data_IF_932457456696
#
_entry.id   IF_932457456696
#
_cell.length_a   1.000
_cell.length_b   1.000
_cell.length_c   1.000
_cell.angle_alpha   90.00
_cell.angle_beta   90.00
_cell.angle_gamma   90.00
#
_symmetry.space_group_name_H-M   'P 1'
#
loop_
_entity.id
_entity.type
_entity.pdbx_description
1 polymer ?
#
# COMPACT_ATOMS: atom_id res chain seq x y z
N UNK A 1 7.89 -29.39 2.41
CA UNK A 1 5.85 -29.68 2.05
C UNK A 1 5.95 -30.80 1.22
N UNK A 2 5.29 -31.61 1.37
CA UNK A 2 5.46 -33.32 0.48
C UNK A 2 4.01 -33.44 -0.66
N UNK A 3 3.32 -32.45 0.37
CA UNK A 3 1.59 -33.18 -0.06
C UNK A 3 0.88 -31.50 -0.21
N UNK A 4 0.07 -31.69 -1.25
CA UNK A 4 -0.43 -30.76 -1.45
C UNK A 4 -1.38 -29.79 0.28
N UNK A 5 -2.32 -30.94 1.30
CA UNK A 5 -2.45 -30.66 2.20
C UNK A 5 -1.24 -30.12 3.13
N UNK A 6 0.17 -30.66 2.87
CA UNK A 6 0.97 -30.25 3.83
C UNK A 6 1.08 -28.81 3.14
N UNK A 7 0.50 -28.41 2.22
CA UNK A 7 0.97 -27.34 2.03
C UNK A 7 -0.20 -26.07 2.18
N UNK A 8 -1.04 -25.99 1.98
CA UNK A 8 -2.05 -26.15 2.83
C UNK A 8 -2.08 -25.27 3.90
N UNK A 9 -1.58 -25.89 5.20
CA UNK A 9 -1.79 -26.14 6.73
C UNK A 9 -0.07 -24.82 6.70
N UNK A 10 0.36 -25.47 6.20
CA UNK A 10 1.95 -24.50 6.08
C UNK A 10 1.31 -23.25 5.61
N UNK A 11 1.02 -23.23 4.91
CA UNK A 11 0.58 -21.52 4.42
C UNK A 11 -0.28 -21.06 5.20
N UNK A 12 -1.15 -21.61 5.57
CA UNK A 12 -2.11 -21.05 6.42
C UNK A 12 -1.48 -20.64 8.35
N UNK A 13 -0.88 -21.54 8.60
CA UNK A 13 -0.21 -21.23 9.38
C UNK A 13 1.27 -20.00 9.46
N UNK A 14 1.99 -20.22 8.79
CA UNK A 14 2.63 -19.45 8.02
C UNK A 14 2.17 -17.32 8.01
N UNK A 15 1.01 -17.61 7.34
CA UNK A 15 0.29 -16.35 7.12
C UNK A 15 -0.20 -15.87 8.82
N UNK A 16 -0.55 -16.51 9.34
CA UNK A 16 -1.17 -16.52 10.77
C UNK A 16 0.23 -16.41 11.90
N UNK A 17 1.07 -16.42 12.12
CA UNK A 17 2.50 -16.32 12.27
C UNK A 17 2.70 -14.98 12.25
N UNK A 18 2.80 -14.67 10.94
CA UNK A 18 3.79 -13.18 10.31
C UNK A 18 2.61 -12.20 10.61
N UNK A 19 0.73 -12.50 10.60
CA UNK A 19 0.18 -11.56 10.98
C UNK A 19 0.17 -10.80 12.48
N UNK A 20 0.78 -11.83 13.16
CA UNK A 20 1.05 -11.47 14.50
C UNK A 20 2.04 -11.09 14.81
N UNK A 21 3.15 -11.01 14.16
CA UNK A 21 4.50 -10.62 13.80
C UNK A 21 4.72 -8.74 13.35
N UNK A 22 3.81 -8.83 12.41
CA UNK A 22 3.79 -7.81 11.05
C UNK A 22 2.68 -6.60 12.10
N UNK A 23 3.24 -5.92 12.35
CA UNK A 23 2.24 -4.17 12.38
C UNK A 23 1.19 -3.91 11.61
N UNK A 24 1.84 -3.75 9.98
CA UNK A 24 1.53 -3.46 8.26
C UNK A 24 1.49 -4.66 7.93
N UNK A 25 2.02 -4.37 6.32
CA UNK A 25 1.51 -5.61 5.77
C UNK A 25 3.23 -6.25 5.31
N UNK A 26 3.22 -7.54 5.30
CA UNK A 26 4.36 -8.45 4.66
C UNK A 26 4.07 -8.65 3.41
N UNK A 27 5.10 -8.47 2.42
CA UNK A 27 4.90 -9.08 1.10
C UNK A 27 6.06 -10.08 0.83
N UNK A 28 5.45 -11.40 0.44
CA UNK A 28 5.42 -12.67 0.16
C UNK A 28 5.78 -12.79 -1.20
N UNK A 29 7.38 -13.06 -0.93
CA UNK A 29 7.69 -13.57 -2.49
C UNK A 29 8.09 -14.96 -2.62
N UNK A 30 8.39 -15.56 -4.25
CA UNK A 30 8.51 -16.87 -4.49
C UNK A 30 7.42 -17.77 -3.82
N UNK A 31 6.24 -17.76 -4.06
CA UNK A 31 4.83 -18.39 -4.05
C UNK A 31 4.95 -19.18 -5.48
N UNK A 32 5.15 -18.42 -6.29
CA UNK A 32 4.86 -19.16 -7.53
C UNK A 32 5.78 -20.01 -7.64
N UNK A 33 7.29 -19.92 -7.46
CA UNK A 33 8.27 -21.19 -7.57
C UNK A 33 8.16 -22.33 -6.91
N UNK A 34 7.18 -21.61 -5.10
CA UNK A 34 6.77 -22.98 -4.54
C UNK A 34 5.49 -23.78 -5.09
N UNK A 35 4.75 -22.92 -5.50
CA UNK A 35 3.73 -23.86 -6.55
C UNK A 35 4.22 -24.64 -7.41
N UNK A 36 4.83 -24.30 -8.39
CA UNK A 36 4.88 -25.00 -9.18
C UNK A 36 5.71 -26.34 -9.50
N UNK A 37 5.77 -26.90 -8.37
CA UNK A 37 5.90 -28.50 -7.75
C UNK A 37 4.42 -29.41 -7.78
N UNK A 38 3.35 -28.42 -7.76
CA UNK A 38 1.92 -28.66 -7.71
C UNK A 38 1.51 -28.63 -8.88
N UNK A 39 1.90 -28.10 -10.00
CA UNK A 39 1.10 -27.70 -11.73
C UNK A 39 0.55 -28.99 -12.54
N UNK A 40 0.83 -30.44 -11.75
CA UNK A 40 0.25 -31.54 -12.60
C UNK A 40 -1.51 -32.06 -11.92
N UNK A 41 -2.13 -30.71 -11.00
CA UNK A 41 -2.81 -30.63 -10.26
C UNK A 41 -3.80 -29.39 -10.05
N UNK A 42 -4.00 -28.75 -10.68
CA UNK A 42 -4.41 -27.58 -10.81
C UNK A 42 -5.87 -26.82 -10.20
N UNK A 43 -6.53 -27.80 -10.85
CA UNK A 43 -7.71 -27.97 -9.64
C UNK A 43 -7.66 -27.86 -8.14
N UNK A 44 -7.17 -29.03 -7.93
CA UNK A 44 -6.78 -29.40 -6.26
C UNK A 44 -6.21 -28.20 -5.83
N UNK A 45 -4.83 -27.54 -6.46
CA UNK A 45 -4.20 -26.62 -5.96
C UNK A 45 -5.14 -25.27 -5.83
N UNK A 46 -6.28 -24.89 -6.51
CA UNK A 46 -7.24 -23.64 -6.53
C UNK A 46 -7.64 -24.12 -5.03
N UNK A 47 -8.48 -25.65 -5.46
CA UNK A 47 -9.06 -25.71 -4.00
C UNK A 47 -8.57 -25.44 -2.90
N UNK A 48 -7.03 -26.00 -2.69
CA UNK A 48 -6.51 -25.49 -1.03
C UNK A 48 -5.65 -24.28 -1.06
N UNK A 49 -5.84 -23.50 -2.05
CA UNK A 49 -5.69 -21.96 -2.10
C UNK A 49 -6.46 -21.29 -1.49
N UNK A 50 -7.75 -21.46 -1.94
CA UNK A 50 -8.86 -21.07 -1.48
C UNK A 50 -9.23 -21.28 0.09
N UNK A 51 -8.70 -22.98 0.44
CA UNK A 51 -9.07 -23.27 2.14
C UNK A 51 -7.97 -22.93 2.34
N UNK A 52 -6.62 -21.98 2.33
CA UNK A 52 -5.56 -21.18 3.17
C UNK A 52 -6.22 -20.20 3.09
N UNK A 53 -6.70 -19.30 2.46
CA UNK A 53 -6.94 -18.05 2.23
C UNK A 53 -8.01 -17.68 3.40
N UNK A 54 -9.47 -18.58 3.20
CA UNK A 54 -10.35 -18.69 3.74
C UNK A 54 -10.15 -18.73 5.54
N UNK A 55 -9.22 -19.93 5.30
CA UNK A 55 -8.97 -20.25 6.53
C UNK A 55 -7.85 -19.15 7.40
N UNK A 56 -7.05 -17.95 6.73
CA UNK A 56 -6.28 -17.65 7.34
C UNK A 56 -6.48 -16.21 7.80
N UNK A 57 -8.34 -16.17 6.47
CA UNK A 57 -8.77 -14.98 7.22
C UNK A 57 -9.10 -14.83 8.53
N UNK A 58 -9.92 -15.41 9.49
CA UNK A 58 -10.17 -16.01 10.78
C UNK A 58 -8.80 -16.10 11.84
N UNK A 59 -7.21 -16.41 11.55
CA UNK A 59 -6.46 -16.62 12.58
C UNK A 59 -5.87 -14.97 12.31
N UNK A 60 -6.05 -14.45 10.87
CA UNK A 60 -5.58 -12.64 10.98
C UNK A 60 -5.95 -12.15 12.37
N UNK A 61 -7.37 -11.94 12.88
CA UNK A 61 -8.03 -11.23 13.39
C UNK A 61 -8.89 -10.19 13.45
N UNK A 62 -10.23 -9.88 14.08
CA UNK A 62 -10.94 -8.85 13.41
C UNK A 62 -10.56 -7.52 14.02
N UNK A 63 -9.17 -7.18 14.50
CA UNK A 63 -9.33 -5.45 14.91
C UNK A 63 -8.24 -5.04 14.12
N UNK A 64 -7.49 -5.78 12.88
CA UNK A 64 -7.35 -5.36 12.00
C UNK A 64 -7.35 -5.27 10.81
N UNK A 65 -7.79 -3.67 10.37
CA UNK A 65 -8.84 -3.33 9.25
C UNK A 65 -7.79 -3.30 7.83
N UNK A 66 -6.33 -3.11 7.98
CA UNK A 66 -5.81 -3.04 6.73
C UNK A 66 -5.22 -4.46 6.13
N UNK A 67 -4.35 -4.85 5.34
CA UNK A 67 -4.05 -5.76 4.71
C UNK A 67 -3.07 -5.97 5.11
N UNK A 68 -2.38 -7.63 5.87
CA UNK A 68 -1.25 -7.96 6.52
C UNK A 68 -0.46 -8.66 5.95
N UNK A 69 -1.12 -9.62 4.57
CA UNK A 69 0.03 -10.68 4.09
C UNK A 69 -0.38 -10.15 2.73
N UNK A 70 0.12 -9.76 1.57
CA UNK A 70 0.10 -10.10 0.41
C UNK A 70 1.13 -10.71 -0.11
N UNK A 71 0.54 -11.40 -1.10
CA UNK A 71 1.58 -12.32 -2.13
C UNK A 71 1.66 -11.68 -3.53
N UNK A 72 3.09 -11.71 -3.56
CA UNK A 72 3.73 -10.80 -5.16
C UNK A 72 3.68 -11.69 -5.91
N UNK A 73 2.77 -11.48 -7.42
CA UNK A 73 2.52 -12.30 -8.63
C UNK A 73 3.36 -11.62 -9.73
N UNK A 74 4.31 -12.39 -10.00
CA UNK A 74 5.21 -11.84 -11.53
C UNK A 74 4.16 -12.46 -12.50
N UNK A 75 4.31 -11.56 -13.28
CA UNK A 75 3.49 -11.83 -14.46
C UNK A 75 4.58 -12.19 -15.35
N UNK A 76 4.16 -13.01 -16.82
CA UNK A 76 5.45 -13.73 -17.72
C UNK A 76 6.03 -14.96 -16.73
N UNK A 77 5.88 -15.94 -15.69
CA UNK A 77 6.22 -17.06 -15.45
C UNK A 77 4.61 -17.42 -15.41
N UNK A 78 5.29 -19.14 -15.67
CA UNK A 78 4.02 -19.90 -15.27
C UNK A 78 2.85 -19.37 -15.18
N UNK A 79 1.96 -19.05 -16.73
CA UNK A 79 0.69 -18.33 -16.49
C UNK A 79 -0.01 -19.32 -15.76
N UNK A 80 -0.18 -20.90 -16.12
CA UNK A 80 -1.21 -21.52 -15.79
C UNK A 80 -1.61 -21.28 -14.52
N UNK A 81 0.06 -21.46 -13.18
CA UNK A 81 -0.11 -21.05 -11.70
C UNK A 81 -0.78 -19.70 -11.44
N UNK A 82 0.24 -18.71 -11.98
CA UNK A 82 -0.97 -17.24 -11.80
C UNK A 82 -2.21 -17.38 -12.05
N UNK A 83 -2.91 -17.58 -13.35
CA UNK A 83 -4.03 -18.29 -13.47
C UNK A 83 -4.93 -18.47 -12.15
N UNK A 84 -4.49 -20.06 -11.91
CA UNK A 84 -4.95 -20.39 -10.46
C UNK A 84 -4.42 -19.88 -9.43
N UNK A 85 -3.75 -19.42 -9.29
CA UNK A 85 -3.70 -18.33 -7.92
C UNK A 85 -4.67 -16.95 -7.73
N UNK A 86 -4.88 -16.43 -9.20
CA UNK A 86 -5.89 -15.47 -9.81
C UNK A 86 -7.77 -15.91 -9.27
N UNK A 87 -7.68 -17.05 -9.72
CA UNK A 87 -8.75 -18.00 -9.81
C UNK A 87 -9.37 -18.25 -8.02
N UNK A 88 -8.50 -18.79 -7.59
CA UNK A 88 -8.50 -18.99 -5.97
C UNK A 88 -8.67 -17.26 -5.03
N UNK A 89 -8.06 -16.31 -5.41
CA UNK A 89 -8.31 -15.25 -4.80
C UNK A 89 -9.53 -14.66 -4.93
N UNK A 90 -9.67 -14.41 -6.51
CA UNK A 90 -11.34 -14.15 -6.58
C UNK A 90 -12.37 -14.67 -5.94
N UNK A 91 -12.06 -16.41 -5.64
CA UNK A 91 -13.20 -16.70 -4.63
C UNK A 91 -12.99 -17.02 -3.60
N UNK A 92 -12.14 -16.49 -3.34
CA UNK A 92 -11.65 -15.74 -1.74
C UNK A 92 -11.91 -14.58 -1.02
N UNK A 93 -11.86 -13.49 -2.07
CA UNK A 93 -12.48 -12.28 -2.12
C UNK A 93 -14.20 -12.10 -2.26
N UNK A 94 -14.76 -13.32 -3.00
CA UNK A 94 -16.17 -13.33 -3.19
C UNK A 94 -16.47 -13.65 -1.44
N UNK A 95 -16.03 -14.77 -1.30
CA UNK A 95 -16.26 -15.73 0.25
C UNK A 95 -15.88 -14.44 1.27
N UNK A 96 -15.36 -13.62 0.96
CA UNK A 96 -14.49 -12.54 2.38
C UNK A 96 -15.26 -11.03 2.47
N UNK A 97 -15.98 -10.85 3.60
CA UNK A 97 -16.69 -9.64 3.52
C UNK A 97 -15.23 -8.39 3.42
N UNK A 98 -14.63 -8.37 4.10
CA UNK A 98 -13.12 -7.38 3.60
C UNK A 98 -12.00 -8.49 3.75
N UNK A 99 -11.26 -8.58 2.63
CA UNK A 99 -10.12 -9.11 2.37
C UNK A 99 -9.21 -8.83 2.98
N UNK A 100 -8.17 -9.00 3.84
CA UNK A 100 -6.82 -8.94 4.97
C UNK A 100 -6.10 -10.02 4.10
N UNK A 101 -5.65 -10.57 3.33
CA UNK A 101 -4.78 -11.02 2.37
C UNK A 101 -4.42 -9.92 1.05
N UNK A 102 -3.41 -9.65 0.34
CA UNK A 102 -3.69 -9.00 -0.75
C UNK A 102 -2.95 -9.42 -2.26
N UNK A 103 -3.19 -8.88 -3.29
CA UNK A 103 -1.98 -9.41 -4.11
C UNK A 103 -0.86 -8.10 -4.45
N UNK A 104 0.44 -8.25 -4.76
CA UNK A 104 1.01 -7.20 -5.56
C UNK A 104 1.31 -8.27 -6.96
N UNK A 105 1.07 -7.33 -7.47
CA UNK A 105 1.11 -7.88 -9.47
C UNK A 105 2.24 -7.02 -9.87
N UNK A 106 3.39 -7.98 -9.70
CA UNK A 106 4.82 -7.04 -10.40
C UNK A 106 4.16 -7.47 -12.12
N UNK A 107 4.49 -6.38 -12.45
CA UNK A 107 4.41 -6.16 -14.17
C UNK A 107 4.94 -6.28 -14.88
N UNK A 108 5.36 -6.19 -16.57
CA UNK A 108 6.23 -5.57 -17.42
C UNK A 108 4.96 -4.82 -18.54
N UNK A 109 5.47 -4.23 -19.26
CA UNK A 109 4.31 -3.44 -20.28
C UNK A 109 4.32 -4.93 -21.36
N UNK A 110 2.75 -4.74 -21.36
CA UNK A 110 2.13 -5.49 -22.33
C UNK A 110 1.73 -6.91 -22.01
N UNK A 111 2.04 -7.13 -20.43
CA UNK A 111 1.63 -8.49 -20.22
C UNK A 111 0.23 -8.28 -19.34
N UNK A 112 0.20 -7.19 -18.92
CA UNK A 112 -0.88 -7.36 -17.80
C UNK A 112 -2.28 -7.23 -18.36
N UNK A 113 -2.80 -6.98 -19.68
CA UNK A 113 -3.45 -7.18 -20.62
C UNK A 113 -4.01 -8.72 -20.54
N UNK A 114 -3.35 -9.92 -20.56
CA UNK A 114 -3.39 -11.39 -20.00
C UNK A 114 -4.45 -11.59 -18.93
N UNK A 115 -4.33 -10.68 -17.75
CA UNK A 115 -5.19 -10.62 -16.13
C UNK A 115 -6.22 -10.27 -16.23
N UNK A 116 -5.78 -8.48 -17.00
CA UNK A 116 -6.50 -7.42 -16.29
C UNK A 116 -8.11 -8.39 -16.52
N UNK A 117 -8.58 -8.63 -16.86
CA UNK A 117 -10.23 -9.17 -16.83
C UNK A 117 -10.65 -9.85 -15.61
N UNK A 118 -9.62 -10.86 -15.07
CA UNK A 118 -9.80 -11.47 -13.44
C UNK A 118 -9.37 -10.65 -12.40
N UNK A 119 -8.53 -9.52 -12.59
CA UNK A 119 -8.01 -8.52 -11.78
C UNK A 119 -8.93 -7.90 -12.00
N UNK A 120 -9.92 -7.67 -12.97
CA UNK A 120 -10.91 -6.36 -12.56
C UNK A 120 -12.29 -7.03 -12.01
N UNK A 121 -12.57 -8.49 -12.02
CA UNK A 121 -13.03 -8.63 -11.06
C UNK A 121 -13.01 -8.84 -9.65
N UNK A 122 -11.34 -9.30 -9.68
CA UNK A 122 -11.03 -9.33 -8.30
C UNK A 122 -11.50 -7.76 -7.58
N UNK A 123 -10.94 -7.09 -7.99
CA UNK A 123 -11.28 -5.33 -7.72
C UNK A 123 -13.22 -5.05 -7.12
N UNK A 124 -13.46 -5.37 -8.12
CA UNK A 124 -15.06 -5.40 -8.51
C UNK A 124 -15.72 -6.10 -7.11
N UNK A 125 -14.95 -7.53 -6.36
CA UNK A 125 -15.35 -8.05 -5.39
C UNK A 125 -14.61 -7.30 -3.84
N UNK A 126 -13.98 -6.17 -4.11
CA UNK A 126 -13.20 -5.82 -2.99
C UNK A 126 -11.75 -6.29 -2.51
N UNK A 127 -11.69 -7.04 -3.35
CA UNK A 127 -10.12 -8.07 -3.98
C UNK A 127 -8.88 -6.63 -3.50
N UNK A 128 -7.95 -6.62 -2.19
CA UNK A 128 -6.87 -5.69 -2.21
C UNK A 128 -5.96 -5.81 -3.07
N UNK A 129 -5.34 -5.13 -4.43
CA UNK A 129 -4.64 -5.75 -5.43
C UNK A 129 -3.91 -4.07 -5.98
N UNK A 130 -2.81 -4.02 -5.42
CA UNK A 130 -1.67 -2.89 -5.98
C UNK A 130 -0.64 -3.59 -7.38
N UNK A 131 -0.35 -2.44 -7.88
CA UNK A 131 0.56 -2.94 -9.21
C UNK A 131 1.46 -2.18 -9.25
N UNK A 132 2.99 -3.39 -9.15
CA UNK A 132 4.07 -2.66 -9.52
C UNK A 132 4.94 -3.26 -11.13
N UNK A 133 5.52 -1.86 -11.52
CA UNK A 133 6.09 -2.50 -12.52
C UNK A 133 7.67 -3.29 -12.36
N UNK A 134 7.74 -3.92 -13.05
CA UNK A 134 9.19 -5.05 -12.64
C UNK A 134 9.78 -3.90 -12.63
N UNK A 135 11.22 -4.31 -11.76
CA UNK A 135 12.35 -4.00 -11.65
C UNK A 135 12.22 -2.29 -10.80
N UNK A 136 10.79 -1.86 -10.58
CA UNK A 136 11.17 -0.34 -9.62
C UNK A 136 11.54 -0.81 -8.38
N UNK A 137 12.37 0.03 -7.92
CA UNK A 137 13.72 0.26 -6.69
C UNK A 137 12.35 1.28 -5.81
N UNK A 138 11.34 0.95 -5.31
CA UNK A 138 10.56 1.74 -4.44
C UNK A 138 10.59 0.59 -3.19
N UNK A 139 11.56 0.86 -2.87
CA UNK A 139 11.78 0.25 -1.18
C UNK A 139 10.52 0.47 0.20
N UNK A 140 9.39 1.24 0.30
CA UNK A 140 8.80 1.64 0.79
C UNK A 140 7.23 1.11 0.33
N UNK A 141 7.24 0.69 -0.42
CA UNK A 141 6.34 0.38 -1.43
C UNK A 141 6.07 -1.06 -1.90
N UNK A 142 6.98 -1.75 -2.60
CA UNK A 142 7.84 -3.26 -3.18
C UNK A 142 9.05 -3.15 -2.90
N UNK A 143 9.34 -4.16 -2.68
CA UNK A 143 11.01 -4.75 -2.48
C UNK A 143 11.39 -5.00 -4.03
N UNK A 144 12.41 -4.43 -4.26
CA UNK A 144 13.20 -4.61 -5.38
C UNK A 144 13.49 -6.19 -5.77
N UNK A 145 12.81 -6.63 -6.82
CA UNK A 145 13.20 -8.31 -7.12
C UNK A 145 14.63 -8.63 -7.12
N UNK A 146 15.66 -7.64 -7.53
CA UNK A 146 17.16 -8.22 -7.28
C UNK A 146 17.87 -8.38 -6.25
N UNK A 147 16.91 -7.64 -5.01
CA UNK A 147 17.90 -8.05 -3.73
C UNK A 147 17.63 -9.50 -3.22
N UNK A 148 18.60 -10.41 -3.26
CA UNK A 148 18.69 -11.75 -2.31
C UNK A 148 18.67 -11.64 -0.82
N UNK A 149 18.24 -10.28 -0.94
CA UNK A 149 17.81 -9.25 0.78
C UNK A 149 16.58 -9.22 1.28
N UNK A 150 16.08 -9.75 1.91
CA UNK A 150 14.75 -8.89 2.12
C UNK A 150 14.40 -7.67 2.97
N UNK A 151 13.68 -6.59 2.73
CA UNK A 151 13.72 -5.64 3.21
C UNK A 151 13.18 -5.57 4.82
N UNK A 152 13.61 -5.19 5.46
CA UNK A 152 12.57 -5.01 7.22
C UNK A 152 12.27 -3.64 7.07
N UNK A 153 10.84 -3.45 7.63
CA UNK A 153 10.53 -1.74 8.33
C UNK A 153 10.48 -2.12 9.69
N UNK A 154 11.02 -1.77 10.04
CA UNK A 154 11.15 -1.85 11.64
C UNK A 154 10.19 -1.12 12.70
N UNK A 155 9.90 0.16 11.79
CA UNK A 155 9.25 1.39 12.08
C UNK A 155 8.69 2.02 11.17
N UNK A 156 7.49 2.23 11.33
CA UNK A 156 6.44 3.28 10.64
C UNK A 156 6.27 4.43 11.22
N UNK A 157 6.53 5.54 10.64
CA UNK A 157 5.48 7.01 11.01
C UNK A 157 5.01 8.10 10.36
N UNK A 158 3.71 8.11 10.65
CA UNK A 158 3.14 9.44 9.45
C UNK A 158 2.54 10.35 10.19
N UNK A 159 3.34 11.49 9.00
CA UNK A 159 3.47 12.80 9.48
C UNK A 159 1.66 13.55 8.75
N UNK A 160 1.24 13.78 9.48
CA UNK A 160 0.13 14.54 9.54
C UNK A 160 0.46 15.91 9.06
N UNK A 161 0.84 16.46 7.20
CA UNK A 161 0.83 17.78 6.94
C UNK A 161 -0.38 18.17 6.50
N UNK A 162 -1.43 18.11 6.56
CA UNK A 162 -2.74 18.97 6.44
C UNK A 162 -2.47 20.05 7.82
N UNK A 163 -2.72 19.20 9.31
CA UNK A 163 -2.51 19.42 10.50
C UNK A 163 -1.18 20.99 10.02
N UNK A 164 -0.14 20.59 9.80
CA UNK A 164 0.71 21.80 9.28
C UNK A 164 0.21 23.32 8.41
N UNK A 165 -0.71 22.39 7.95
CA UNK A 165 -0.65 23.40 6.87
C UNK A 165 -1.70 24.69 7.34
N UNK A 166 -2.73 24.20 8.59
CA UNK A 166 -3.47 24.53 9.16
C UNK A 166 -2.68 25.74 10.32
N UNK A 167 -1.64 25.06 10.66
CA UNK A 167 -0.73 25.83 11.74
C UNK A 167 0.31 27.00 10.96
N UNK A 168 0.31 26.75 9.83
CA UNK A 168 0.64 27.68 9.02
C UNK A 168 0.69 29.21 8.86
N UNK A 169 -1.00 29.10 8.51
CA UNK A 169 -1.72 29.87 8.47
C UNK A 169 -1.12 30.61 6.90
N UNK A 170 -1.48 29.62 5.90
CA UNK A 170 -0.84 29.60 4.56
C UNK A 170 0.75 29.99 4.11
N UNK A 171 1.49 30.20 5.20
CA UNK A 171 2.68 30.83 4.89
C UNK A 171 3.56 29.50 4.32
N UNK A 172 4.03 29.10 3.48
CA UNK A 172 5.18 28.05 2.66
C UNK A 172 6.41 28.04 3.44
N UNK A 173 7.03 28.99 4.05
CA UNK A 173 8.40 28.87 4.83
C UNK A 173 8.13 28.46 5.78
N UNK A 174 7.01 29.08 6.62
CA UNK A 174 6.79 28.69 7.94
C UNK A 174 5.98 27.45 8.01
N UNK A 175 5.35 26.53 6.81
CA UNK A 175 5.17 25.30 6.85
C UNK A 175 6.17 24.06 6.69
N UNK A 176 7.25 24.71 6.26
CA UNK A 176 8.83 23.90 5.48
C UNK A 176 9.32 23.92 7.15
N UNK A 177 9.39 24.88 7.84
CA UNK A 177 10.29 25.09 8.89
C UNK A 177 9.79 24.16 10.07
N UNK A 178 8.12 24.03 10.12
CA UNK A 178 7.39 23.35 11.28
C UNK A 178 7.60 22.18 10.32
N UNK A 179 7.62 21.20 9.52
CA UNK A 179 7.93 20.29 9.13
C UNK A 179 9.18 19.55 9.45
N UNK A 180 10.26 20.44 9.20
CA UNK A 180 11.67 20.22 9.64
C UNK A 180 12.01 19.83 11.57
N UNK A 181 11.24 21.54 12.38
CA UNK A 181 10.88 21.20 13.31
C UNK A 181 10.52 19.58 13.94
N UNK A 182 9.55 18.89 13.44
CA UNK A 182 8.84 17.83 13.81
C UNK A 182 9.54 16.34 13.30
N UNK A 183 10.58 16.67 12.20
CA UNK A 183 10.87 15.35 11.53
C UNK A 183 12.12 15.23 12.63
N UNK A 184 12.46 16.13 13.43
CA UNK A 184 13.60 15.90 14.44
C UNK A 184 13.46 14.87 15.45
N UNK A 185 12.20 15.09 16.33
CA UNK A 185 12.25 14.25 17.05
C UNK A 185 11.33 13.09 16.80
N UNK A 186 10.39 13.04 15.83
CA UNK A 186 10.41 12.10 15.20
C UNK A 186 11.06 11.00 14.85
N UNK A 187 12.16 11.30 14.15
CA UNK A 187 13.54 10.31 13.53
C UNK A 187 14.16 10.07 15.13
N UNK A 188 14.36 10.79 16.46
CA UNK A 188 14.85 10.41 17.46
C UNK A 188 13.74 9.79 18.20
N UNK A 189 12.52 9.46 17.79
CA UNK A 189 11.99 8.32 18.73
C UNK A 189 11.79 7.42 17.65
N UNK A 190 11.72 7.01 16.46
CA UNK A 190 12.12 6.17 16.07
C UNK A 190 13.36 4.93 16.06
N UNK A 191 14.68 6.00 16.09
CA UNK A 191 15.37 5.60 16.50
C UNK A 191 15.60 4.56 18.18
N UNK A 192 14.96 5.23 19.05
CA UNK A 192 14.78 4.45 20.14
C UNK A 192 13.52 3.45 20.23
N UNK A 193 12.76 3.32 19.27
CA UNK A 193 11.56 2.45 18.84
C UNK A 193 12.89 1.25 18.00
N UNK A 194 13.62 1.40 17.52
CA UNK A 194 14.59 0.26 16.52
C UNK A 194 15.39 -0.60 17.85
N UNK A 195 15.89 0.41 18.54
CA UNK A 195 16.64 -0.27 19.57
C UNK A 195 15.62 -1.35 20.76
N UNK A 196 14.40 -0.74 21.04
CA UNK A 196 14.00 -1.43 21.92
C UNK A 196 13.00 -3.18 20.65
N UNK A 197 12.76 -2.43 20.00
CA UNK A 197 12.16 -3.82 19.06
C UNK A 197 13.37 -4.72 18.76
N UNK A 198 14.92 -4.08 18.50
CA UNK A 198 16.08 -5.15 18.49
C UNK A 198 16.44 -5.61 19.58
N UNK A 199 16.15 -5.19 20.72
CA UNK A 199 16.20 -6.22 21.98
C UNK A 199 15.20 -7.51 22.09
N UNK A 200 13.79 -6.85 21.66
CA UNK A 200 12.60 -8.03 21.75
C UNK A 200 13.16 -9.09 21.05
N UNK A 201 13.27 -8.83 19.71
CA UNK A 201 14.07 -9.55 18.73
C UNK A 201 15.15 -10.50 19.35
N UNK A 202 15.93 -10.10 19.88
CA UNK A 202 17.29 -10.44 20.67
C UNK A 202 16.98 -11.81 21.35
N UNK A 203 15.62 -11.33 22.50
CA UNK A 203 15.09 -12.27 23.86
C UNK A 203 14.24 -13.25 22.96
N UNK A 204 13.80 -13.18 21.52
CA UNK A 204 13.11 -14.44 20.77
C UNK A 204 11.43 -13.75 20.97
N UNK A 205 11.19 -12.60 21.26
CA UNK A 205 9.58 -12.48 21.52
C UNK A 205 8.90 -12.32 20.04
N UNK A 206 9.94 -12.11 19.45
CA UNK A 206 9.74 -11.91 17.87
C UNK A 206 9.88 -13.35 16.90
N UNK A 207 9.46 -14.92 17.16
CA UNK A 207 10.44 -16.08 16.67
C UNK A 207 10.50 -15.94 15.82
N UNK A 208 9.65 -15.69 14.31
CA UNK A 208 10.00 -15.37 13.23
C UNK A 208 11.44 -14.71 12.63
N UNK A 209 11.35 -13.92 13.35
CA UNK A 209 12.24 -12.67 12.89
C UNK A 209 13.68 -13.17 14.05
N UNK A 210 13.56 -13.32 15.44
CA UNK A 210 14.76 -14.42 15.64
C UNK A 210 15.23 -15.28 15.42
N UNK A 211 14.70 -16.23 14.40
CA UNK A 211 15.12 -17.37 13.87
C UNK A 211 16.00 -16.82 12.75
N UNK A 212 15.81 -15.76 12.05
CA UNK A 212 16.68 -15.39 10.67
C UNK A 212 16.86 -14.36 10.85
N UNK A 213 18.20 -13.91 12.06
CA UNK A 213 19.20 -12.78 12.30
C UNK A 213 18.98 -11.79 11.19
N UNK A 214 19.80 -12.77 10.22
CA UNK A 214 20.15 -12.11 8.47
C UNK A 214 18.73 -10.52 8.21
N UNK A 215 17.78 -10.65 8.23
CA UNK A 215 16.57 -9.88 7.86
C UNK A 215 17.21 -8.54 9.11
N UNK A 216 17.90 -8.57 10.15
CA UNK A 216 18.20 -7.59 10.94
C UNK A 216 19.62 -6.76 10.26
N UNK A 217 20.22 -6.84 9.43
CA UNK A 217 20.95 -6.42 9.03
C UNK A 217 21.01 -4.87 8.51
N UNK A 218 22.05 -4.01 8.68
CA UNK A 218 21.88 -2.71 8.46
C UNK A 218 21.37 -2.44 6.74
N UNK A 219 22.10 -3.02 5.84
CA UNK A 219 21.37 -3.11 4.39
C UNK A 219 19.56 -3.75 4.52
N UNK A 220 19.66 -4.25 5.22
CA UNK A 220 18.15 -4.89 5.02
C UNK A 220 17.09 -3.99 5.69
N UNK A 221 17.91 -3.62 7.01
CA UNK A 221 16.79 -2.56 7.74
C UNK A 221 16.48 -1.35 7.50
N UNK A 222 15.33 -0.50 7.73
CA UNK A 222 14.99 0.74 7.49
C UNK A 222 13.92 0.92 8.40
N UNK A 223 14.30 2.38 8.38
CA UNK A 223 12.85 3.28 9.24
C UNK A 223 11.53 4.17 8.25
N UNK A 224 10.72 4.13 8.28
CA UNK A 224 10.18 4.69 7.32
C UNK A 224 9.14 6.06 8.05
N UNK A 225 9.57 7.29 7.44
CA UNK A 225 8.32 8.25 7.50
C UNK A 225 7.44 8.62 6.43
N UNK A 226 6.29 8.41 6.78
CA UNK A 226 5.37 8.60 5.59
C UNK A 226 4.22 9.85 5.59
N UNK A 227 4.63 10.75 4.46
CA UNK A 227 3.94 11.85 4.69
C UNK A 227 2.41 11.57 3.90
N UNK A 228 1.43 12.27 4.70
CA UNK A 228 0.08 11.85 4.59
C UNK A 228 -0.52 13.14 4.60
N UNK A 229 -1.34 13.29 3.30
CA UNK A 229 -2.40 14.51 3.43
C UNK A 229 -1.56 15.41 2.69
N UNK A 230 -0.46 15.17 1.55
CA UNK A 230 0.58 16.68 0.69
C UNK A 230 -0.74 17.36 -0.20
N UNK A 231 -1.04 16.32 -0.98
CA UNK A 231 -2.21 17.25 -1.44
C UNK A 231 -2.88 17.89 -0.61
N UNK A 232 -3.73 17.68 -0.26
CA UNK A 232 -4.60 18.54 1.04
C UNK A 232 -3.88 19.69 1.72
N UNK A 233 -2.63 19.20 2.32
CA UNK A 233 -2.21 20.10 2.50
C UNK A 233 -1.61 21.49 2.07
N UNK A 234 -0.96 21.00 0.74
CA UNK A 234 -1.34 22.22 -0.94
C UNK A 234 -2.18 23.03 -0.69
N UNK A 235 -3.44 22.51 -1.21
CA UNK A 235 -4.59 22.92 -1.24
C UNK A 235 -4.74 23.93 -0.12
N UNK A 236 -4.81 23.43 1.27
CA UNK A 236 -4.95 24.03 2.49
C UNK A 236 -4.04 25.64 2.43
N UNK A 237 -2.85 25.44 1.81
CA UNK A 237 -2.30 26.59 1.81
C UNK A 237 -2.11 27.76 0.83
N UNK A 238 -2.68 27.02 -0.85
CA UNK A 238 -3.13 28.04 -1.82
C UNK A 238 -4.37 28.57 -1.80
N UNK A 239 -5.38 27.67 -1.73
CA UNK A 239 -6.88 27.57 -1.90
C UNK A 239 -7.46 27.24 -3.10
N UNK A 240 -6.45 26.01 -3.92
CA UNK A 240 -7.14 25.89 -5.21
C UNK A 240 -5.95 24.50 -5.50
N UNK A 241 -6.56 23.73 -6.39
CA UNK A 241 -6.33 22.67 -6.67
C UNK A 241 -4.93 22.49 -8.06
N UNK A 242 -4.24 22.21 -8.07
CA UNK A 242 -3.52 21.72 -9.62
C UNK A 242 -3.30 22.88 -10.27
N UNK A 243 -2.08 24.08 -9.67
CA UNK A 243 -0.98 24.62 -10.58
C UNK A 243 0.23 24.49 -10.33
N UNK A 244 1.13 25.55 -11.27
CA UNK A 244 2.52 25.38 -11.38
C UNK A 244 2.80 25.08 -9.86
N UNK A 245 2.50 26.54 -9.05
CA UNK A 245 2.99 26.95 -7.79
C UNK A 245 2.68 25.61 -6.91
N UNK A 246 1.48 25.42 -6.60
CA UNK A 246 1.33 23.98 -5.73
C UNK A 246 2.21 22.90 -6.31
N UNK A 247 2.85 21.98 -7.37
CA UNK A 247 3.59 21.30 -7.57
C UNK A 247 4.87 21.94 -7.00
N UNK A 248 5.37 23.22 -7.53
CA UNK A 248 6.66 23.74 -6.75
C UNK A 248 6.38 24.13 -5.23
N UNK A 249 5.44 24.13 -4.41
CA UNK A 249 5.35 23.55 -3.06
C UNK A 249 5.67 22.12 -2.71
N UNK A 250 5.03 21.21 -3.03
CA UNK A 250 4.92 19.83 -3.32
C UNK A 250 6.43 19.19 -3.34
N UNK A 251 7.17 19.49 -4.38
CA UNK A 251 8.50 18.81 -4.39
C UNK A 251 9.29 19.93 -3.17
N UNK A 252 8.88 21.11 -3.11
CA UNK A 252 9.89 21.40 -1.77
C UNK A 252 10.30 20.99 -0.61
N UNK A 253 8.78 20.64 -0.28
CA UNK A 253 8.41 19.86 0.59
C UNK A 253 8.91 18.52 0.77
N UNK A 254 8.82 17.62 0.10
CA UNK A 254 9.18 16.34 0.00
C UNK A 254 10.82 16.28 0.28
N UNK A 255 11.45 17.20 -0.69
CA UNK A 255 13.35 17.67 -0.70
C UNK A 255 12.83 18.33 0.75
N UNK A 256 12.77 18.38 1.05
CA UNK A 256 13.03 19.06 2.78
C UNK A 256 12.66 18.20 3.89
N UNK A 257 11.90 17.05 3.31
CA UNK A 257 11.78 15.79 4.66
C UNK A 257 12.93 14.83 4.03
N UNK A 258 13.08 14.51 2.86
CA UNK A 258 14.35 13.60 2.20
C UNK A 258 15.46 13.95 2.75
N UNK A 259 16.00 15.03 2.52
CA UNK A 259 17.30 16.31 3.07
C UNK A 259 17.49 15.87 4.84
N UNK A 260 16.38 15.74 5.53
CA UNK A 260 16.58 16.07 6.74
C UNK A 260 16.84 14.21 6.99
N UNK A 261 15.74 13.46 6.65
CA UNK A 261 15.91 11.76 6.85
C UNK A 261 17.58 11.49 6.30
N UNK A 262 17.75 11.91 5.22
CA UNK A 262 19.24 11.29 5.02
C UNK A 262 20.46 12.12 5.75
N UNK A 263 20.37 12.96 6.46
CA UNK A 263 21.20 13.90 7.23
C UNK A 263 21.29 12.88 8.54
N UNK A 264 19.87 12.59 8.84
CA UNK A 264 19.90 11.88 10.43
C UNK A 264 19.82 10.03 10.14
N UNK A 265 20.19 9.62 8.91
CA UNK A 265 20.30 8.57 8.21
C UNK A 265 21.84 8.12 8.55
N UNK A 266 22.96 9.47 7.94
CA UNK A 266 24.24 9.69 7.99
C UNK A 266 24.66 9.63 9.68
N UNK A 267 23.78 9.91 10.32
CA UNK A 267 24.23 10.12 11.88
C UNK A 267 24.38 9.72 12.63
N UNK A 268 23.04 8.72 12.47
CA UNK A 268 22.21 7.37 13.17
C UNK A 268 22.92 5.72 12.74
N UNK A 269 23.75 6.17 11.42
CA UNK A 269 23.45 5.01 10.82
C UNK A 269 23.09 4.08 10.22
N UNK A 270 21.68 4.68 10.25
CA UNK A 270 19.99 3.84 10.13
C UNK A 270 19.57 3.87 8.54
N UNK A 271 19.29 3.22 7.81
CA UNK A 271 18.33 3.35 6.32
C UNK A 271 17.05 4.25 6.75
N UNK A 272 16.93 5.54 6.47
CA UNK A 272 15.51 6.15 6.88
C UNK A 272 14.97 6.34 5.37
N UNK A 273 13.62 6.08 4.89
CA UNK A 273 13.36 5.80 4.06
C UNK A 273 12.18 7.39 3.96
N UNK A 274 11.79 8.03 3.19
CA UNK A 274 10.47 8.95 3.00
C UNK A 274 9.59 8.36 1.62
N UNK A 275 8.44 8.07 2.22
CA UNK A 275 7.48 7.49 1.25
C UNK A 275 6.35 8.89 1.22
N UNK A 276 4.94 8.24 0.12
CA UNK A 276 3.84 8.88 0.28
C UNK A 276 3.09 7.52 -0.25
N UNK A 277 2.67 6.86 0.91
CA UNK A 277 1.75 5.53 0.51
C UNK A 277 0.81 5.55 1.39
N UNK A 278 -0.06 4.16 1.74
CA UNK A 278 -1.29 4.27 2.62
C UNK A 278 -0.93 3.84 3.72
N UNK A 279 -1.71 4.64 4.91
CA UNK A 279 -1.56 4.69 6.56
C UNK A 279 -2.65 4.37 7.01
N UNK A 280 -2.68 3.54 8.00
CA UNK A 280 -3.89 3.50 9.22
C UNK A 280 -4.06 4.55 9.90
N UNK A 281 -3.41 5.39 9.85
CA UNK A 281 -3.53 7.33 10.39
C UNK A 281 -4.32 8.10 9.86
N UNK A 282 -4.69 7.89 8.50
CA UNK A 282 -5.40 8.80 7.77
C UNK A 282 -7.00 9.27 8.42
N UNK A 283 -7.26 8.68 8.32
CA UNK A 283 -8.92 8.57 8.76
C UNK A 283 -8.93 9.22 10.60
N UNK A 284 -7.82 8.97 11.16
CA UNK A 284 -7.82 9.23 12.60
C UNK A 284 -7.22 11.40 12.85
N UNK A 285 -6.13 11.36 11.85
CA UNK A 285 -5.41 12.37 11.47
C UNK A 285 -6.63 13.76 11.10
N UNK A 286 -8.03 12.96 10.60
CA UNK A 286 -9.48 14.09 9.87
C UNK A 286 -9.89 14.19 11.23
N UNK A 287 -10.11 13.41 12.01
CA UNK A 287 -10.82 13.53 12.98
C UNK A 287 -10.49 14.07 14.32
N UNK A 288 -9.27 14.20 14.01
CA UNK A 288 -8.27 14.75 15.10
C UNK A 288 -8.36 16.10 14.48
N UNK A 289 -8.25 16.59 13.76
CA UNK A 289 -8.17 18.27 13.24
C UNK A 289 -9.69 18.83 13.30
N UNK A 290 -10.53 17.57 12.56
CA UNK A 290 -11.96 18.33 12.94
C UNK A 290 -12.55 18.72 14.25
N UNK A 291 -11.60 18.29 15.58
CA UNK A 291 -12.04 18.09 16.50
C UNK A 291 -11.08 19.89 17.13
N UNK A 292 -9.83 20.04 16.35
CA UNK A 292 -8.86 21.04 16.21
C UNK A 292 -9.49 21.94 15.94
N UNK A 293 -9.76 22.01 14.91
CA UNK A 293 -9.82 23.07 13.73
C UNK A 293 -11.06 23.14 13.27
N UNK A 294 -12.43 22.47 13.50
CA UNK A 294 -13.72 22.67 13.23
C UNK A 294 -13.84 21.77 11.97
N UNK A 295 -14.37 21.00 11.75
CA UNK A 295 -15.33 20.05 10.69
C UNK A 295 -15.25 20.58 9.45
N UNK A 296 -15.96 22.12 9.53
CA UNK A 296 -15.83 22.93 8.32
C UNK A 296 -14.77 23.31 7.94
N UNK A 297 -13.93 23.84 9.10
CA UNK A 297 -12.18 23.77 8.21
C UNK A 297 -11.46 22.80 7.69
N UNK A 298 -12.09 21.90 7.99
CA UNK A 298 -10.96 20.28 6.96
C UNK A 298 -11.85 20.13 6.10
N UNK A 299 -13.52 20.19 5.91
CA UNK A 299 -14.47 20.35 4.46
C UNK A 299 -13.57 21.05 3.76
N UNK A 300 -13.54 22.26 3.68
CA UNK A 300 -12.22 22.62 2.87
C UNK A 300 -11.22 22.42 2.16
N UNK A 301 -10.42 21.58 2.54
CA UNK A 301 -9.45 21.33 2.10
C UNK A 301 -9.68 19.47 1.55
N UNK A 302 -10.43 19.16 2.14
CA UNK A 302 -11.01 17.36 1.45
C UNK A 302 -12.39 17.44 2.11
N UNK A 303 -12.69 16.34 0.63
CA UNK A 303 -14.38 16.18 0.56
C UNK A 303 -14.68 14.29 0.58
N UNK A 304 -13.58 14.24 1.43
CA UNK A 304 -13.25 12.60 1.86
C UNK A 304 -13.20 12.59 3.52
N UNK A 305 -13.22 11.51 3.85
CA UNK A 305 -13.43 11.24 5.10
C UNK A 305 -11.56 10.82 5.52
N UNK A 306 -11.14 10.95 4.68
CA UNK A 306 -9.69 10.27 5.21
C UNK A 306 -8.88 11.60 3.59
N UNK A 307 -7.54 11.74 4.88
CA UNK A 307 -6.55 12.73 3.78
C UNK A 307 -5.71 11.74 2.83
N UNK A 308 -5.30 12.97 1.63
CA UNK A 308 -5.06 11.79 0.51
C UNK A 308 -3.39 11.14 1.16
N UNK A 309 -3.57 9.71 0.93
CA UNK A 309 -2.49 8.88 0.86
C UNK A 309 -1.82 8.77 -0.55
N UNK A 310 -0.57 8.92 -0.91
CA UNK A 310 0.37 9.28 -1.96
C UNK A 310 -0.39 10.08 -2.58
N UNK A 311 -0.32 10.15 -4.21
CA UNK A 311 -1.66 10.76 -5.29
C UNK A 311 -2.03 10.52 -5.53
N UNK A 312 -3.48 10.70 -5.60
CA UNK A 312 -5.24 10.27 -5.66
C UNK A 312 -5.16 10.81 -7.00
N UNK A 313 -5.64 9.99 -8.07
CA UNK A 313 -6.31 10.68 -9.12
C UNK A 313 -7.41 9.48 -9.41
N UNK A 314 -8.46 10.16 -9.85
CA UNK A 314 -10.10 10.25 -10.16
C UNK A 314 -10.23 9.67 -12.07
N UNK A 315 -10.90 8.42 -11.95
CA UNK A 315 -11.04 7.87 -12.91
C UNK A 315 -10.99 8.62 -14.40
N UNK A 316 -12.06 9.39 -13.93
CA UNK A 316 -12.25 10.70 -15.14
C UNK A 316 -10.90 11.45 -15.31
N UNK A 317 -10.27 11.83 -14.90
CA UNK A 317 -8.64 12.45 -14.77
C UNK A 317 -7.98 11.41 -15.82
N UNK A 318 -7.83 10.45 -15.17
CA UNK A 318 -7.39 9.08 -15.89
C UNK A 318 -7.41 8.77 -17.11
N UNK A 319 -8.75 8.98 -17.01
CA UNK A 319 -8.86 9.05 -18.97
C UNK A 319 -8.23 9.69 -19.80
N UNK A 320 -7.71 10.86 -19.27
CA UNK A 320 -7.35 11.99 -20.12
C UNK A 320 -6.34 12.40 -20.25
N UNK A 321 -5.29 11.11 -19.38
CA UNK A 321 -3.97 11.22 -18.91
C UNK A 321 -3.37 10.31 -19.76
N UNK A 322 -1.69 10.78 -20.60
CA UNK A 322 -0.97 10.13 -21.49
C UNK A 322 0.38 10.06 -20.59
N UNK A 323 1.09 8.87 -20.72
CA UNK A 323 2.66 8.99 -20.28
C UNK A 323 3.51 10.43 -20.15
N UNK A 324 2.97 11.44 -21.23
CA UNK A 324 3.31 12.56 -21.20
C UNK A 324 2.91 13.52 -21.23
N UNK A 325 1.80 13.57 -20.28
CA UNK A 325 1.05 14.81 -19.65
C UNK A 325 1.83 15.40 -18.33
N UNK A 326 1.69 16.61 -17.87
CA UNK A 326 2.47 17.38 -16.90
C UNK A 326 2.01 16.52 -15.21
N UNK A 327 1.12 15.72 -15.20
CA UNK A 327 0.67 15.44 -14.19
C UNK A 327 1.12 13.85 -14.15
N UNK A 328 1.68 13.05 -14.73
CA UNK A 328 2.33 11.88 -14.97
C UNK A 328 3.91 11.80 -14.96
N UNK A 329 4.34 13.21 -15.21
CA UNK A 329 5.84 13.69 -15.42
C UNK A 329 6.38 13.97 -13.93
N UNK A 330 4.89 15.09 -13.48
CA UNK A 330 5.42 15.38 -11.86
C UNK A 330 5.28 13.70 -10.82
N UNK A 331 4.41 12.83 -11.03
CA UNK A 331 4.27 11.92 -10.71
C UNK A 331 5.66 10.83 -10.26
N UNK A 332 6.57 11.36 -11.57
CA UNK A 332 7.36 10.31 -12.16
C UNK A 332 8.68 10.76 -11.35
N UNK A 333 8.45 12.34 -11.18
CA UNK A 333 10.12 13.01 -10.72
C UNK A 333 9.93 12.85 -8.95
N UNK A 334 8.68 13.42 -8.51
CA UNK A 334 8.20 13.06 -7.06
C UNK A 334 8.94 11.63 -7.05
N UNK A 335 8.40 10.63 -7.32
CA UNK A 335 8.67 8.87 -7.26
C UNK A 335 10.50 8.80 -7.49
N UNK A 336 10.94 9.92 -7.88
CA UNK A 336 12.89 9.93 -8.48
C UNK A 336 13.10 10.63 -6.98
N UNK A 337 12.44 11.60 -6.20
CA UNK A 337 12.88 12.39 -5.41
C UNK A 337 12.72 11.28 -3.70
N UNK A 338 11.80 10.56 -3.76
CA UNK A 338 11.55 9.85 -2.89
C UNK A 338 12.16 8.65 -2.74
N UNK A 339 13.11 8.46 -1.65
CA UNK A 339 13.84 7.31 -1.73
C UNK A 339 13.36 5.84 -1.15
N UNK A 340 12.05 6.07 -0.39
CA UNK A 340 11.35 4.90 -0.15
C UNK A 340 9.82 4.70 -1.64
N UNK A 341 9.77 5.80 -2.26
CA UNK A 341 8.69 5.45 -3.24
C UNK A 341 7.64 6.31 -3.03
N UNK A 342 6.30 6.26 -4.01
CA UNK A 342 5.72 6.60 -4.52
C UNK A 342 4.36 5.89 -5.07
N UNK A 343 2.85 5.76 -4.15
CA UNK A 343 1.95 5.02 -4.62
C UNK A 343 1.13 6.04 -4.77
N UNK A 344 0.31 5.78 -6.47
CA UNK A 344 -0.62 6.41 -7.43
C UNK A 344 -2.04 5.62 -6.63
N UNK A 345 -3.24 6.33 -5.98
CA UNK A 345 -4.17 5.61 -6.06
C UNK A 345 -4.80 6.31 -7.37
N UNK A 346 -5.79 5.23 -7.78
CA UNK A 346 -6.48 5.69 -8.51
C UNK A 346 -8.26 5.25 -7.96
N UNK A 347 -8.30 6.76 -7.84
CA UNK A 347 -10.45 6.40 -7.01
C UNK A 347 -11.04 6.48 -8.32
N UNK A 348 -12.12 5.14 -8.24
CA UNK A 348 -13.17 5.57 -8.59
C UNK A 348 -14.63 4.99 -7.97
N UNK A 349 -15.86 5.49 -8.34
CA UNK A 349 -16.60 5.39 -8.22
C UNK A 349 -17.58 4.36 -7.59
N UNK A 350 -18.33 4.27 -6.27
CA UNK A 350 -19.22 3.15 -6.30
C UNK A 350 -19.85 2.50 -7.53
N UNK A 351 -19.91 1.31 -7.46
CA UNK A 351 -20.57 0.50 -8.65
C UNK A 351 -19.68 0.30 -10.21
N UNK A 352 -18.49 0.94 -10.11
CA UNK A 352 -17.63 0.74 -11.34
C UNK A 352 -17.36 -0.41 -12.01
N UNK A 353 -18.16 -0.16 -13.15
CA UNK A 353 -17.81 -2.09 -13.68
C UNK A 353 -16.62 -2.41 -14.15
N UNK A 354 -16.24 -4.23 -13.93
CA UNK A 354 -15.92 -4.66 -14.37
C UNK A 354 -14.60 -4.27 -15.96
N UNK A 355 -15.44 -3.69 -17.39
CA UNK A 355 -14.86 -3.10 -17.69
C UNK A 355 -13.81 -1.92 -17.98
N UNK A 356 -14.58 -1.24 -17.22
CA UNK A 356 -14.05 -0.10 -16.92
C UNK A 356 -12.84 0.14 -15.69
N UNK A 357 -13.04 -0.73 -15.16
CA UNK A 357 -11.95 -1.45 -13.98
C UNK A 357 -10.66 -1.57 -14.79
N UNK A 358 -11.25 -2.75 -15.73
CA UNK A 358 -10.16 -3.19 -16.84
C UNK A 358 -9.48 -1.53 -17.71
N UNK A 359 -9.96 -1.34 -18.42
CA UNK A 359 -9.42 0.47 -18.71
C UNK A 359 -8.19 0.37 -17.38
N UNK A 360 -8.73 1.41 -16.33
CA UNK A 360 -8.51 1.66 -15.63
C UNK A 360 -6.80 1.11 -15.23
N UNK A 361 -6.80 -0.19 -15.01
CA UNK A 361 -5.80 -1.02 -14.71
C UNK A 361 -4.86 -1.19 -15.85
N UNK A 362 -5.62 -1.42 -17.42
CA UNK A 362 -4.38 -1.49 -18.54
C UNK A 362 -3.89 0.49 -18.56
N UNK A 363 -4.52 1.27 -18.57
CA UNK A 363 -3.69 2.49 -18.59
C UNK A 363 -2.93 2.88 -17.41
N UNK A 364 -2.99 2.46 -16.35
CA UNK A 364 -2.36 2.96 -15.01
C UNK A 364 -1.11 1.87 -15.51
N UNK A 365 -0.80 0.90 -15.68
CA UNK A 365 0.43 0.09 -16.23
C UNK A 365 1.19 0.48 -16.92
N UNK A 366 0.29 0.84 -17.84
CA UNK A 366 1.07 2.45 -19.28
C UNK A 366 2.10 3.72 -18.70
N UNK A 367 1.11 4.40 -17.42
CA UNK A 367 1.48 5.41 -17.28
C UNK A 367 2.11 5.47 -16.33
N UNK A 368 2.30 4.92 -15.24
CA UNK A 368 2.46 4.75 -13.97
C UNK A 368 3.71 3.57 -13.30
N UNK A 369 4.39 4.17 -12.60
CA UNK A 369 5.12 2.67 -12.06
C UNK A 369 4.50 1.56 -10.80
N UNK A 370 3.89 2.59 -9.81
CA UNK A 370 2.94 1.54 -8.72
C UNK A 370 1.60 2.68 -8.80
N UNK A 371 0.57 1.67 -8.63
CA UNK A 371 -0.54 2.35 -8.19
C UNK A 371 -1.94 1.25 -7.49
N UNK A 372 -3.02 1.63 -7.21
CA UNK A 372 -3.82 1.18 -6.94
C UNK A 372 -5.28 1.52 -6.90
N UNK A 373 -6.00 0.65 -7.80
CA UNK A 373 -7.31 1.12 -7.53
C UNK A 373 -7.69 0.86 -6.43
N UNK A 374 -9.13 2.17 -6.30
CA UNK A 374 -9.71 1.76 -5.12
C UNK A 374 -10.79 2.64 -5.35
N UNK A 375 -11.93 1.37 -4.47
CA UNK A 375 -13.27 1.52 -4.79
C UNK A 375 -13.84 1.04 -3.94
N UNK A 376 -14.95 1.70 -3.58
CA UNK A 376 -15.95 0.67 -2.34
C UNK A 376 -16.76 -0.36 -2.90
N UNK A 377 -15.86 -1.19 -1.98
CA UNK A 377 -16.31 -2.28 -2.15
C UNK A 377 -18.35 -2.75 -2.07
N UNK A 378 -19.01 -3.13 -2.85
CA UNK A 378 -20.49 -3.10 -2.73
C UNK A 378 -20.71 -4.41 -1.57
N UNK A 379 -20.31 -4.11 -0.23
CA UNK A 379 -21.24 -4.76 0.84
C UNK A 379 -21.62 -4.45 1.79
N UNK A 380 -22.46 -4.92 2.23
CA UNK A 380 -24.04 -4.88 3.31
C UNK A 380 -23.66 -4.28 4.46
N UNK A 381 -23.59 -3.43 4.89
CA UNK A 381 -23.15 -2.96 6.52
C UNK A 381 -23.73 -4.08 7.94
N UNK A 382 -24.71 -4.39 7.30
CA UNK A 382 -25.37 -5.22 9.05
C UNK A 382 -25.18 -6.76 8.69
N UNK A 383 -25.17 -7.58 6.92
CA UNK A 383 -24.74 -8.54 7.34
C UNK A 383 -23.71 -9.20 6.97
N UNK A 384 -22.36 -8.48 6.15
CA UNK A 384 -21.44 -8.43 5.05
C UNK A 384 -21.62 -9.35 3.96
N UNK A 385 -22.79 -9.34 3.63
CA UNK A 385 -23.30 -9.36 1.84
C UNK A 385 -22.69 -9.14 0.95
N UNK A 386 -22.26 -9.51 -0.08
CA UNK A 386 -21.65 -8.89 -1.73
C UNK A 386 -21.86 -9.55 -2.69
N UNK A 387 -22.17 -8.41 -3.61
CA UNK A 387 -22.70 -8.60 -4.65
C UNK A 387 -22.59 -7.09 -5.64
N UNK A 388 -22.15 -7.68 -6.58
CA UNK A 388 -21.66 -6.24 -7.88
C UNK A 388 -22.96 -5.21 -7.91
N UNK A 389 -24.12 -6.41 -7.72
CA UNK A 389 -25.76 -5.41 -8.09
C UNK A 389 -26.03 -5.07 -6.87
N UNK A 390 -25.65 -4.92 -5.63
CA UNK A 390 -26.03 -4.28 -4.23
C UNK A 390 -26.33 -3.29 -4.49
N UNK A 391 -27.86 -3.06 -4.37
CA UNK A 391 -28.35 -2.01 -4.36
C UNK A 391 -28.53 -1.14 -2.48
N UNK A 392 -29.53 0.20 -2.63
CA UNK A 392 -30.11 0.59 -1.09
C UNK A 392 -30.80 -0.71 0.16
N UNK A 393 -31.15 -2.18 -0.73
CA UNK A 393 -31.69 -3.22 -0.04
C UNK A 393 -31.07 -4.26 -0.37
N UNK A 394 -30.60 -4.83 0.92
CA UNK A 394 -30.02 -6.13 0.56
C UNK A 394 -30.56 -7.08 0.47
N UNK A 395 -30.10 -8.07 -0.42
CA UNK A 395 -31.20 -8.91 -0.65
C UNK A 395 -31.10 -10.60 0.32
N UNK A 396 -30.30 -10.76 1.39
CA UNK A 396 -29.93 -11.50 2.16
C UNK A 396 -30.73 -11.15 3.45
#
# INVERSE_FOLDING_TARGET
>A
VKTLNNLSSALSMIIALISKEASQEVVMDDLIPLLSKYSKNLPELERKLVDSFTTSFTSIGYNKTSTVVSFRIPLGTEQKIVKTILSAYKTYAKLTPIPKIGLVIDYEKGRITDVSEILSEIITLGGKVMFAKHKTSQKGITCPKNSTSTVLHLGSLSINLPRLAFESNKDETYFRARLALLMKPALDSMALRKKSISNLIRLGVNPILAANTQYMQRSTVSLVINLVGLQNAVYGILGFKDDKKGQEILHKVIETAVDIASKKDKDLGINIIVTMTESDGSERFIALDGGKYGKGSVQQITDTETYSQGIVLDIDKLSSLTGKSAEITECNKIGKILNGGLLIQITMPKGTNAGDIKKVIEKGANITSSFKPVMQAPICGNCGFKDEKLGDKCPA
#
